data_IF_727707186133
#
_entry.id   IF_727707186133
#
_cell.length_a   1.000
_cell.length_b   1.000
_cell.length_c   1.000
_cell.angle_alpha   90.00
_cell.angle_beta   90.00
_cell.angle_gamma   90.00
#
_symmetry.space_group_name_H-M   'P 1'
#
loop_
_entity.id
_entity.type
_entity.pdbx_description
1 polymer ?
#
# COMPACT_ATOMS: atom_id res chain seq x y z
N UNK A 1 -1.33 -5.69 -22.64
CA UNK A 1 -1.45 -5.23 -20.99
C UNK A 1 -1.78 -3.80 -20.38
N UNK A 2 -1.00 -2.39 -20.63
CA UNK A 2 -1.52 -1.32 -20.21
C UNK A 2 -3.20 -1.13 -20.68
N UNK A 3 -3.64 -1.50 -21.48
CA UNK A 3 -5.27 -1.33 -22.29
C UNK A 3 -5.68 -2.44 -20.94
N UNK A 4 -6.17 -3.27 -20.83
CA UNK A 4 -6.46 -4.13 -19.30
C UNK A 4 -6.46 -3.71 -18.54
N UNK A 5 -5.38 -3.31 -17.92
CA UNK A 5 -4.73 -2.18 -16.92
C UNK A 5 -5.56 -0.77 -16.94
N UNK A 6 -5.88 -0.33 -17.96
CA UNK A 6 -6.81 0.87 -17.65
C UNK A 6 -8.40 0.29 -17.51
N UNK A 7 -8.87 -0.18 -17.99
CA UNK A 7 -10.10 -0.94 -18.16
C UNK A 7 -10.23 -1.09 -16.53
N UNK A 8 -9.28 -1.87 -15.71
CA UNK A 8 -9.62 -2.60 -14.73
C UNK A 8 -9.64 -1.22 -13.45
N UNK A 9 -9.01 -0.42 -14.15
CA UNK A 9 -9.13 0.76 -13.16
C UNK A 9 -9.94 1.57 -13.53
N UNK A 10 -11.00 1.58 -14.61
CA UNK A 10 -12.32 2.52 -14.58
C UNK A 10 -13.15 1.41 -13.91
N UNK A 11 -13.13 0.04 -13.66
CA UNK A 11 -14.34 -0.47 -12.94
C UNK A 11 -13.73 -0.48 -11.69
N UNK A 12 -12.66 -0.35 -11.23
CA UNK A 12 -12.51 -0.03 -9.80
C UNK A 12 -12.98 1.32 -9.36
N UNK A 13 -12.86 2.47 -9.90
CA UNK A 13 -13.76 3.58 -9.98
C UNK A 13 -14.91 3.71 -10.03
N UNK A 14 -15.61 3.25 -10.80
CA UNK A 14 -16.80 2.96 -10.94
C UNK A 14 -17.53 2.00 -9.38
N UNK A 15 -17.01 0.60 -9.51
CA UNK A 15 -16.79 0.18 -7.87
C UNK A 15 -16.84 0.85 -6.38
N UNK A 16 -15.85 2.21 -6.63
CA UNK A 16 -15.98 2.81 -5.27
C UNK A 16 -17.38 3.99 -5.65
N UNK A 17 -17.63 4.32 -7.00
CA UNK A 17 -18.40 5.08 -6.98
C UNK A 17 -19.96 4.74 -6.48
N UNK A 18 -20.19 3.47 -6.99
CA UNK A 18 -21.19 2.87 -6.16
C UNK A 18 -21.08 2.37 -4.84
N UNK A 19 -19.84 2.27 -4.23
CA UNK A 19 -19.84 2.03 -2.83
C UNK A 19 -19.67 3.32 -2.25
N UNK A 20 -19.43 4.33 -2.56
CA UNK A 20 -19.59 5.47 -1.90
C UNK A 20 -21.42 6.21 -1.67
N UNK A 21 -22.09 5.89 -3.01
CA UNK A 21 -23.74 6.14 -3.01
C UNK A 21 -24.19 5.48 -2.17
N UNK A 22 -24.10 3.73 -2.01
CA UNK A 22 -24.52 3.03 -0.70
C UNK A 22 -24.27 3.28 0.98
N UNK A 23 -23.18 4.22 0.87
CA UNK A 23 -22.50 4.17 2.12
C UNK A 23 -22.65 5.81 2.05
N UNK A 24 -23.29 6.77 1.78
CA UNK A 24 -23.16 8.09 1.90
C UNK A 24 -23.61 8.66 3.76
N UNK A 25 -24.12 7.66 4.43
CA UNK A 25 -24.00 8.07 5.76
C UNK A 25 -23.03 8.81 6.15
N UNK A 26 -23.10 9.61 7.41
CA UNK A 26 -21.72 10.49 8.30
C UNK A 26 -21.61 9.85 9.59
N UNK A 27 -20.46 9.51 10.22
CA UNK A 27 -19.64 9.10 11.01
C UNK A 27 -19.48 10.27 11.96
N UNK A 28 -20.13 10.83 12.76
CA UNK A 28 -19.89 11.49 14.25
C UNK A 28 -18.12 11.09 14.63
N UNK A 29 -16.87 11.57 14.32
CA UNK A 29 -16.08 11.60 15.27
C UNK A 29 -15.73 12.61 16.49
N UNK A 30 -15.89 12.10 17.58
CA UNK A 30 -15.92 12.96 19.04
C UNK A 30 -13.95 13.16 19.23
N UNK A 31 -13.58 13.83 19.15
CA UNK A 31 -12.13 14.24 19.41
C UNK A 31 -11.90 14.21 20.92
N UNK A 32 -11.87 14.28 21.83
CA UNK A 32 -11.59 14.22 23.62
C UNK A 32 -10.77 15.75 23.51
N UNK A 33 -11.86 17.26 24.16
CA UNK A 33 -11.69 17.87 24.31
C UNK A 33 -11.77 18.73 23.32
N UNK A 34 -11.93 18.32 21.93
CA UNK A 34 -12.11 18.87 20.49
C UNK A 34 -13.59 19.19 19.88
N UNK A 35 -14.03 19.71 18.91
CA UNK A 35 -15.00 19.59 18.25
C UNK A 35 -15.49 18.47 17.76
N UNK A 36 -16.84 18.40 17.37
CA UNK A 36 -16.76 16.94 16.76
C UNK A 36 -17.37 17.35 15.24
N UNK A 37 -16.39 16.32 14.35
CA UNK A 37 -16.45 16.24 13.08
C UNK A 37 -17.33 14.96 12.68
N UNK A 38 -18.06 15.70 12.00
CA UNK A 38 -18.95 14.60 11.06
C UNK A 38 -18.22 14.01 9.19
N UNK A 39 -17.61 12.68 9.21
CA UNK A 39 -16.99 12.10 8.18
C UNK A 39 -17.67 11.21 7.78
N UNK A 40 -17.84 11.11 5.92
CA UNK A 40 -18.39 10.56 5.36
C UNK A 40 -17.73 8.87 5.70
N UNK A 41 -18.88 8.34 6.17
CA UNK A 41 -18.80 6.90 6.38
C UNK A 41 -17.57 5.66 5.09
N UNK A 42 -17.65 6.23 3.68
CA UNK A 42 -16.82 5.45 3.42
C UNK A 42 -15.68 6.45 3.00
N UNK A 43 -15.12 7.36 3.36
CA UNK A 43 -14.31 7.96 3.31
C UNK A 43 -13.11 7.32 4.00
N UNK A 44 -13.89 7.37 5.89
CA UNK A 44 -13.28 6.50 6.49
C UNK A 44 -12.70 4.71 6.30
N UNK A 45 -13.64 4.37 5.52
CA UNK A 45 -13.12 2.79 4.87
C UNK A 45 -12.10 2.79 4.03
N UNK A 46 -12.16 3.94 3.02
CA UNK A 46 -11.16 3.83 2.20
C UNK A 46 -9.75 4.01 2.50
N UNK A 47 -9.71 5.03 4.00
CA UNK A 47 -8.78 5.56 4.62
C UNK A 47 -7.76 4.57 5.24
N UNK A 48 -8.90 3.65 6.03
CA UNK A 48 -8.36 2.12 6.85
C UNK A 48 -7.74 1.23 5.59
N UNK A 49 -8.26 1.14 4.41
CA UNK A 49 -7.94 0.41 3.34
C UNK A 49 -6.57 1.02 2.65
N UNK A 50 -6.55 1.97 2.81
CA UNK A 50 -5.21 3.03 2.05
C UNK A 50 -3.96 2.65 3.37
N UNK A 51 -4.19 2.65 4.57
CA UNK A 51 -3.28 2.67 5.60
C UNK A 51 -2.60 1.17 5.26
N UNK A 52 -3.76 0.28 5.53
CA UNK A 52 -3.65 -1.21 5.48
C UNK A 52 -2.83 -1.88 3.97
N UNK A 53 -2.76 -1.10 3.16
CA UNK A 53 -2.22 -1.43 1.98
C UNK A 53 -0.95 -0.93 2.12
N UNK A 54 -0.45 0.17 2.56
CA UNK A 54 0.69 1.17 2.85
C UNK A 54 1.26 0.03 3.91
N UNK A 55 0.92 -0.47 5.62
CA UNK A 55 1.62 -0.91 5.91
C UNK A 55 2.06 -2.00 5.58
N UNK A 56 1.51 -2.73 4.03
CA UNK A 56 1.50 -3.76 3.54
C UNK A 56 2.92 -3.56 2.73
N UNK A 57 2.74 -2.64 1.99
CA UNK A 57 3.56 -2.01 0.97
C UNK A 57 5.29 -1.33 1.52
N UNK A 58 5.35 -0.96 2.90
CA UNK A 58 6.15 -0.81 3.55
C UNK A 58 7.09 -2.07 3.92
N UNK A 59 6.25 -3.06 4.41
CA UNK A 59 6.51 -4.65 5.29
C UNK A 59 7.42 -5.25 3.93
N UNK A 60 6.80 -5.10 2.77
CA UNK A 60 7.56 -5.82 1.51
C UNK A 60 8.09 -5.18 0.61
N UNK A 61 8.46 -3.91 0.92
CA UNK A 61 9.78 -3.02 0.41
C UNK A 61 10.55 -3.35 1.27
N UNK A 62 10.79 -3.71 2.81
CA UNK A 62 11.39 -3.62 3.17
C UNK A 62 12.68 -4.88 3.30
N UNK A 63 11.63 -6.08 3.32
CA UNK A 63 11.69 -7.78 3.07
C UNK A 63 12.56 -7.56 1.65
N UNK A 64 11.77 -7.06 0.72
CA UNK A 64 13.39 -7.22 -0.63
C UNK A 64 14.25 -6.49 -0.76
N UNK A 65 14.31 -5.49 0.09
CA UNK A 65 15.42 -4.83 -0.09
C UNK A 65 16.67 -5.16 0.71
N UNK A 66 16.03 -6.10 2.07
CA UNK A 66 16.93 -6.76 2.92
C UNK A 66 17.34 -8.09 1.67
N UNK A 67 16.45 -8.75 1.29
CA UNK A 67 17.11 -10.31 0.22
C UNK A 67 18.26 -9.15 -0.79
N UNK A 68 17.71 -8.43 -1.59
CA UNK A 68 18.81 -7.41 -2.12
C UNK A 68 19.99 -7.41 -1.84
N UNK A 69 20.00 -6.72 -0.34
CA UNK A 69 20.97 -6.12 0.18
C UNK A 69 22.06 -7.42 0.50
N UNK A 70 21.90 -8.51 1.14
CA UNK A 70 22.14 -9.92 1.65
C UNK A 70 22.66 -10.52 0.17
N UNK A 71 21.77 -10.58 -0.99
CA UNK A 71 22.46 -10.97 -2.35
C UNK A 71 23.56 -10.24 -2.94
N UNK A 72 23.61 -8.83 -2.68
CA UNK A 72 24.84 -8.66 -3.21
C UNK A 72 25.47 -8.74 -2.39
N UNK A 73 26.14 -8.50 -1.22
CA UNK A 73 27.04 -9.01 0.22
C UNK A 73 27.49 -10.30 -0.68
N UNK A 74 26.92 -11.72 -0.98
CA UNK A 74 26.98 -12.60 -0.51
C UNK A 74 27.61 -12.97 -2.30
N UNK A 75 27.37 -12.00 -3.75
CA UNK A 75 28.14 -11.63 -4.53
C UNK A 75 29.37 -11.33 -4.54
N UNK A 76 29.50 -9.92 -3.53
CA UNK A 76 31.01 -9.59 -3.31
C UNK A 76 32.00 -10.48 -2.84
N UNK A 77 31.42 -11.27 -1.61
CA UNK A 77 32.03 -12.35 -1.43
C UNK A 77 32.54 -13.52 -2.37
N UNK A 78 32.22 -13.66 -3.20
CA UNK A 78 32.21 -14.56 -4.03
C UNK A 78 33.16 -14.10 -5.39
N UNK A 79 32.87 -13.08 -5.40
CA UNK A 79 34.35 -12.44 -6.65
C UNK A 79 35.37 -12.36 -5.97
N UNK A 80 35.24 -11.97 -4.42
CA UNK A 80 36.67 -11.98 -3.75
C UNK A 80 37.24 -13.43 -3.85
N UNK A 81 36.69 -14.58 -3.87
CA UNK A 81 36.84 -15.75 -3.45
C UNK A 81 37.89 -16.38 -4.75
N UNK A 82 37.28 -15.83 -5.76
CA UNK A 82 37.22 -16.32 -7.19
C UNK A 82 38.76 -15.72 -7.46
N UNK A 83 39.02 -14.62 -6.94
CA UNK A 83 40.38 -13.64 -7.29
C UNK A 83 41.74 -14.48 -6.12
N UNK A 84 41.31 -15.61 -5.40
CA UNK A 84 42.24 -15.57 -4.14
C UNK A 84 42.71 -17.14 -4.82
N UNK A 85 41.76 -17.62 -5.97
CA UNK A 85 41.95 -18.87 -5.98
C UNK A 85 42.56 -19.14 -7.90
N UNK A 86 42.86 -17.63 -8.60
CA UNK A 86 43.98 -17.34 -9.93
C UNK A 86 45.04 -17.06 -8.68
#
# INVERSE_FOLDING_TARGET
MSKLSIILFVLFLFALSLFSFANHGVVTVAVPFGPVYEIQKFALILFSMTVGAFIAFIFFAIRDTRKFINNWQYQKRQRQEIKVQE
#
